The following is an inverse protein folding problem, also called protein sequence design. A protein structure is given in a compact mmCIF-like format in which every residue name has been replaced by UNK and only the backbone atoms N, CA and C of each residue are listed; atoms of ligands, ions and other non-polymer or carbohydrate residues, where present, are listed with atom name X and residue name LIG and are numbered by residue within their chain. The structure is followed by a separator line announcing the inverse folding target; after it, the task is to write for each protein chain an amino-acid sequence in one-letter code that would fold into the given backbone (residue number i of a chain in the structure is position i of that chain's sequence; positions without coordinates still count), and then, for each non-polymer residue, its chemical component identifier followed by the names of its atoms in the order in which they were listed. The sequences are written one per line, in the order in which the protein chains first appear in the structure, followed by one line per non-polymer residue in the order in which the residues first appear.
data_IF_219090131020
#
_entry.id   IF_219090131020
#
_cell.length_a   1.000
_cell.length_b   1.000
_cell.length_c   1.000
_cell.angle_alpha   90.00
_cell.angle_beta   90.00
_cell.angle_gamma   90.00
#
_symmetry.space_group_name_H-M   'P 1'
#
loop_
_entity.id
_entity.type
_entity.pdbx_description
1 polymer ?
#
# COMPACT_ATOMS: atom_id res chain seq x y z
N UNK A 1 -3.82 -21.96 -0.64
CA UNK A 1 -4.26 -20.63 -0.83
C UNK A 1 -4.49 -20.47 -2.11
N UNK A 2 -5.44 -19.49 -2.68
CA UNK A 2 -5.37 -19.12 -3.90
C UNK A 2 -5.23 -17.81 -4.02
N UNK A 3 -4.19 -17.71 -4.83
CA UNK A 3 -3.35 -16.27 -5.21
C UNK A 3 -2.05 -16.58 -4.55
N UNK A 4 -0.47 -16.72 -5.16
CA UNK A 4 0.91 -16.54 -4.51
C UNK A 4 1.31 -14.99 -4.67
N UNK A 5 0.72 -13.91 -4.43
CA UNK A 5 1.48 -12.84 -4.31
C UNK A 5 1.40 -12.42 -3.58
N UNK A 6 2.00 -11.17 -2.94
CA UNK A 6 1.95 -11.09 -1.28
C UNK A 6 1.14 -11.44 -0.34
N UNK A 7 0.44 -11.27 -0.29
CA UNK A 7 -0.91 -11.30 0.50
C UNK A 7 -0.98 -13.04 0.84
N UNK A 8 -1.00 -13.93 -0.38
CA UNK A 8 -0.88 -15.51 -0.16
C UNK A 8 0.51 -15.69 0.22
N UNK A 9 1.50 -14.98 -0.05
CA UNK A 9 2.88 -15.58 0.29
C UNK A 9 3.37 -15.64 1.93
N UNK A 10 2.52 -14.27 2.32
CA UNK A 10 2.43 -13.97 3.99
C UNK A 10 1.45 -15.01 4.59
N UNK A 11 0.63 -15.34 4.15
CA UNK A 11 -0.46 -16.03 4.55
C UNK A 11 0.63 -17.73 4.72
N UNK A 12 0.53 -17.80 3.16
CA UNK A 12 1.06 -19.40 3.25
C UNK A 12 2.42 -19.63 4.07
N UNK A 13 3.14 -18.76 4.24
CA UNK A 13 4.49 -18.48 5.72
C UNK A 13 3.87 -19.09 6.81
N UNK A 14 2.48 -18.21 7.14
CA UNK A 14 1.93 -18.48 8.70
C UNK A 14 1.45 -19.75 8.46
N UNK A 15 0.62 -19.99 7.70
CA UNK A 15 0.09 -21.39 7.83
C UNK A 15 0.96 -22.82 7.67
N UNK A 16 1.82 -22.54 7.33
CA UNK A 16 2.87 -23.43 7.10
C UNK A 16 3.82 -23.93 8.78
N UNK A 17 3.37 -22.77 9.69
CA UNK A 17 3.78 -23.19 10.93
C UNK A 17 2.55 -24.30 11.83
N UNK A 18 1.91 -24.38 11.43
CA UNK A 18 0.19 -24.87 12.24
C UNK A 18 -0.61 -25.79 11.17
N UNK A 19 0.06 -26.20 10.09
CA UNK A 19 -0.73 -27.26 8.46
C UNK A 19 0.34 -27.90 7.91
N UNK A 20 -0.27 -29.22 8.24
CA UNK A 20 1.08 -30.20 7.70
C UNK A 20 1.46 -29.90 6.27
N UNK A 21 0.36 -29.09 5.28
CA UNK A 21 0.39 -29.41 4.22
C UNK A 21 0.07 -27.61 3.52
N UNK A 22 0.48 -26.95 2.84
CA UNK A 22 0.19 -25.95 2.34
C UNK A 22 0.21 -25.37 0.73
N UNK A 23 -0.50 -26.26 -0.26
CA UNK A 23 -0.60 -25.63 -1.68
C UNK A 23 -1.53 -24.19 -2.07
N UNK A 24 -0.36 -23.61 -2.64
CA UNK A 24 -0.81 -22.39 -3.24
C UNK A 24 -1.02 -22.31 -4.54
N UNK A 25 -2.35 -22.22 -5.03
CA UNK A 25 -2.48 -22.18 -6.54
C UNK A 25 -2.62 -20.65 -7.15
N UNK A 26 -1.74 -20.54 -8.31
CA UNK A 26 -1.68 -19.66 -8.98
C UNK A 26 -1.96 -19.69 -10.28
N UNK A 27 -2.45 -18.69 -10.83
CA UNK A 27 -2.64 -18.70 -12.43
C UNK A 27 -1.29 -18.47 -13.55
N UNK A 28 -0.09 -17.73 -12.34
CA UNK A 28 0.77 -17.17 -13.02
C UNK A 28 2.09 -18.47 -12.74
N UNK A 29 3.04 -18.33 -13.73
CA UNK A 29 4.16 -18.90 -13.32
C UNK A 29 4.69 -18.06 -12.06
N UNK A 30 5.03 -18.56 -10.97
CA UNK A 30 5.26 -17.71 -9.69
C UNK A 30 6.74 -17.86 -9.61
N UNK A 31 7.24 -19.24 -9.17
CA UNK A 31 8.40 -20.40 -9.24
C UNK A 31 9.64 -19.07 -9.56
N UNK A 32 10.34 -18.55 -9.33
CA UNK A 32 11.51 -18.16 -9.74
C UNK A 32 11.60 -16.76 -10.64
N UNK A 33 10.30 -16.12 -10.64
CA UNK A 33 9.95 -15.03 -11.22
C UNK A 33 10.67 -13.78 -10.63
N UNK A 34 11.17 -13.53 -11.76
CA UNK A 34 12.04 -11.77 -11.16
C UNK A 34 11.72 -10.66 -12.13
N UNK A 35 10.37 -10.32 -12.66
CA UNK A 35 9.88 -9.78 -13.15
C UNK A 35 8.30 -9.89 -12.73
N UNK A 36 7.67 -8.51 -13.32
CA UNK A 36 5.85 -8.23 -13.26
C UNK A 36 5.68 -9.20 -13.69
N UNK A 37 4.34 -9.88 -13.40
CA UNK A 37 3.24 -10.98 -13.68
C UNK A 37 2.31 -10.50 -13.99
N UNK A 38 1.37 -11.65 -15.32
CA UNK A 38 0.30 -10.80 -15.63
C UNK A 38 -0.63 -10.76 -14.42
N UNK A 39 -1.20 -11.38 -13.86
CA UNK A 39 -1.94 -11.56 -12.32
C UNK A 39 -1.94 -10.26 -11.43
N UNK A 40 -0.78 -9.93 -11.93
CA UNK A 40 -0.16 -8.65 -10.74
C UNK A 40 0.54 -7.41 -11.51
N UNK A 41 -0.89 -6.71 -12.23
CA UNK A 41 -0.44 -5.99 -13.49
C UNK A 41 0.02 -4.67 -12.48
N UNK A 42 0.07 -4.12 -11.41
CA UNK A 42 0.50 -3.48 -10.31
C UNK A 42 2.12 -3.82 -10.13
N UNK A 43 2.71 -4.68 -10.53
CA UNK A 43 3.88 -4.74 -10.07
C UNK A 43 4.70 -4.61 -10.91
N UNK A 44 4.25 -4.21 -12.65
CA UNK A 44 4.93 -2.60 -13.38
C UNK A 44 5.58 -1.48 -12.52
N UNK A 45 4.85 -0.88 -11.52
CA UNK A 45 5.10 0.23 -10.61
C UNK A 45 6.12 0.09 -9.65
N UNK A 46 6.46 1.04 -9.15
CA UNK A 46 7.10 1.33 -8.04
C UNK A 46 6.61 0.99 -6.23
N UNK A 47 7.37 0.49 -5.75
CA UNK A 47 6.41 0.19 -4.67
C UNK A 47 7.21 0.78 -3.16
N UNK A 48 6.82 0.68 -2.37
CA UNK A 48 7.14 0.86 -0.68
C UNK A 48 6.33 -0.09 0.36
N UNK A 49 7.10 -0.40 1.27
CA UNK A 49 6.66 -0.82 2.12
C UNK A 49 6.40 0.01 3.56
N UNK A 50 5.54 0.32 3.98
CA UNK A 50 5.35 1.14 4.96
C UNK A 50 6.46 0.43 6.39
N UNK A 51 7.07 1.37 7.00
CA UNK A 51 7.48 1.15 8.24
C UNK A 51 6.59 0.10 9.50
N UNK A 52 5.60 0.60 9.29
CA UNK A 52 4.48 -0.62 10.15
C UNK A 52 4.54 -1.89 9.53
N UNK A 53 4.62 -2.13 7.97
CA UNK A 53 4.58 -3.23 7.16
C UNK A 53 5.99 -3.95 7.09
N UNK A 54 6.97 -2.96 7.75
CA UNK A 54 8.40 -3.12 7.41
C UNK A 54 8.64 -4.74 8.60
N UNK A 55 8.15 -3.88 9.92
CA UNK A 55 8.17 -4.68 11.29
C UNK A 55 6.86 -5.62 11.28
N UNK A 56 5.83 -5.66 10.79
CA UNK A 56 5.02 -6.92 10.64
C UNK A 56 5.73 -7.76 9.44
N UNK A 57 6.42 -7.53 8.59
CA UNK A 57 6.88 -8.42 7.59
C UNK A 57 8.09 -9.28 8.24
N UNK A 58 9.10 -8.69 9.08
CA UNK A 58 10.07 -9.09 9.56
C UNK A 58 9.24 -9.95 11.17
N UNK A 59 8.28 -9.61 11.95
CA UNK A 59 7.14 -10.87 12.78
C UNK A 59 6.92 -11.39 11.90
N UNK A 60 6.32 -11.62 11.04
CA UNK A 60 6.26 -12.73 10.21
C UNK A 60 7.15 -13.82 9.47
N UNK A 61 7.87 -13.06 9.32
CA UNK A 61 9.26 -13.64 8.60
C UNK A 61 10.79 -13.34 8.81
N UNK A 62 10.74 -14.02 9.95
CA UNK A 62 12.23 -13.38 10.88
C UNK A 62 13.40 -13.52 9.92
N UNK A 63 14.30 -12.21 9.57
CA UNK A 63 15.40 -12.46 9.30
C UNK A 63 15.21 -12.03 8.05
N UNK A 64 13.97 -11.57 6.98
CA UNK A 64 13.60 -10.92 5.84
C UNK A 64 14.09 -9.70 5.57
N UNK A 65 14.80 -8.50 6.53
CA UNK A 65 14.65 -7.12 6.54
C UNK A 65 16.16 -7.53 6.23
N UNK A 66 17.00 -8.34 6.57
CA UNK A 66 18.56 -8.61 6.76
C UNK A 66 18.91 -9.13 5.16
N UNK A 67 17.95 -10.28 4.99
CA UNK A 67 17.91 -10.82 3.23
C UNK A 67 17.96 -9.82 2.73
N UNK A 68 17.04 -8.52 2.69
CA UNK A 68 16.71 -7.51 1.62
C UNK A 68 17.46 -6.56 1.39
N UNK A 69 17.85 -6.21 2.79
CA UNK A 69 19.13 -5.58 2.59
C UNK A 69 21.22 -5.99 2.49
N UNK A 70 20.67 -7.37 2.82
CA UNK A 70 22.29 -7.76 1.57
C UNK A 70 22.28 -8.03 0.17
N UNK A 71 21.02 -7.73 -0.01
CA UNK A 71 20.82 -8.25 -1.69
C UNK A 71 20.58 -6.77 -2.29
N UNK A 72 20.88 -5.57 -1.79
CA UNK A 72 20.62 -4.41 -1.72
C UNK A 72 19.54 -3.28 -2.06
N UNK A 73 18.42 -4.03 -1.16
CA UNK A 73 17.23 -3.51 -1.56
C UNK A 73 17.12 -2.34 -0.96
N UNK A 74 16.63 -1.35 -1.64
CA UNK A 74 16.74 0.68 -0.81
C UNK A 74 16.24 0.47 0.37
N UNK A 75 16.32 0.71 1.62
CA UNK A 75 15.86 1.12 2.88
C UNK A 75 15.62 2.83 3.32
N UNK A 76 15.21 3.92 4.06
CA UNK A 76 15.75 4.52 4.22
C UNK A 76 14.69 4.96 5.78
N UNK A 77 14.71 5.88 6.56
CA UNK A 77 14.52 6.47 8.13
C UNK A 77 13.60 6.90 7.02
N UNK A 78 11.90 6.79 7.77
CA UNK A 78 10.78 7.40 7.18
C UNK A 78 10.97 9.19 7.06
N UNK A 79 11.71 9.50 7.82
CA UNK A 79 11.51 11.07 8.24
C UNK A 79 12.59 11.78 8.12
N UNK A 80 14.17 11.10 8.24
CA UNK A 80 15.29 11.52 7.61
C UNK A 80 15.70 11.50 6.28
N UNK A 81 15.60 10.50 5.49
CA UNK A 81 15.54 9.85 4.19
C UNK A 81 14.70 9.54 3.68
N UNK A 82 13.44 10.24 3.58
CA UNK A 82 12.14 10.42 2.77
C UNK A 82 12.01 11.33 2.50
N UNK A 83 11.77 12.50 1.37
CA UNK A 83 11.32 13.90 1.45
C UNK A 83 10.18 13.77 0.65
N UNK A 84 9.34 14.31 2.05
CA UNK A 84 7.41 14.48 2.12
C UNK A 84 7.83 15.86 1.80
N UNK A 85 6.72 16.34 0.63
CA UNK A 85 6.21 17.42 0.03
C UNK A 85 4.50 17.73 0.11
N UNK A 86 3.52 18.56 0.51
CA UNK A 86 2.65 19.10 0.74
C UNK A 86 2.33 20.57 0.54
N UNK A 87 1.30 20.59 -0.59
CA UNK A 87 1.33 22.18 -1.25
C UNK A 87 2.75 22.60 -1.58
N UNK A 88 3.77 22.03 -1.92
CA UNK A 88 4.95 22.82 -2.30
C UNK A 88 5.56 23.17 -1.40
N UNK A 89 5.77 22.48 -0.28
CA UNK A 89 6.31 22.69 1.33
C UNK A 89 6.92 20.96 1.53
N UNK A 90 8.35 21.12 1.81
CA UNK A 90 8.95 19.85 2.45
C UNK A 90 8.29 19.59 4.08
N UNK A 91 8.02 19.01 4.24
CA UNK A 91 8.49 18.49 6.22
C UNK A 91 9.82 18.71 6.65
N UNK A 92 9.54 19.21 7.42
CA UNK A 92 11.04 18.99 8.46
C UNK A 92 11.18 17.75 8.85
N UNK A 93 12.74 17.49 8.53
CA UNK A 93 13.39 16.92 8.47
C UNK A 93 13.38 16.01 9.55
N UNK A 94 13.02 15.09 10.11
CA UNK A 94 13.19 14.08 11.56
C UNK A 94 13.99 12.73 10.81
N UNK A 95 14.79 12.26 12.16
CA UNK A 95 15.11 10.58 12.59
C UNK A 95 14.11 10.26 13.03
N UNK A 96 13.10 9.68 12.69
CA UNK A 96 12.07 8.69 13.16
C UNK A 96 12.54 7.42 13.90
N UNK A 97 13.74 6.82 13.48
CA UNK A 97 13.85 5.39 13.40
C UNK A 97 13.26 4.47 12.96
N UNK A 98 12.14 4.58 12.41
CA UNK A 98 11.12 3.98 11.10
C UNK A 98 11.67 3.20 9.97
N UNK A 99 11.89 2.06 9.40
CA UNK A 99 12.73 1.82 8.68
C UNK A 99 11.56 1.63 7.46
N UNK A 100 11.50 2.48 6.13
CA UNK A 100 10.10 1.87 5.22
C UNK A 100 11.32 1.24 3.90
N UNK A 101 10.81 0.03 3.43
CA UNK A 101 11.61 -0.46 2.38
C UNK A 101 11.23 -0.06 1.05
N UNK A 102 12.03 0.63 -0.42
CA UNK A 102 11.26 0.68 -1.70
C UNK A 102 12.06 -0.07 -2.73
N UNK A 103 11.21 -0.09 -3.56
CA UNK A 103 11.80 -0.78 -4.70
C UNK A 103 10.65 -1.38 -5.55
N UNK A 104 11.24 -2.14 -6.95
CA UNK A 104 10.43 -3.05 -7.86
C UNK A 104 9.99 -4.01 -6.75
N UNK A 105 8.45 -3.93 -7.30
CA UNK A 105 7.58 -4.93 -6.50
C UNK A 105 7.92 -6.06 -6.72
N UNK A 106 8.02 -6.66 -7.91
CA UNK A 106 9.07 -7.99 -8.09
C UNK A 106 9.86 -8.46 -7.57
N UNK A 107 11.16 -7.86 -7.24
CA UNK A 107 11.85 -7.97 -6.18
C UNK A 107 11.42 -7.87 -4.63
N UNK A 108 10.75 -7.36 -4.05
CA UNK A 108 9.69 -7.32 -2.94
C UNK A 108 9.28 -8.57 -2.45
N UNK A 109 8.24 -8.66 -3.50
CA UNK A 109 7.47 -10.29 -3.80
C UNK A 109 8.55 -11.52 -3.52
N UNK A 110 9.63 -11.16 -4.19
CA UNK A 110 10.45 -12.11 -4.34
C UNK A 110 11.51 -12.86 -3.26
N UNK A 111 11.60 -11.90 -2.73
CA UNK A 111 12.12 -12.28 -1.37
C UNK A 111 11.18 -12.87 -0.54
N UNK A 112 10.09 -12.78 0.01
CA UNK A 112 9.35 -13.28 0.63
C UNK A 112 9.31 -14.51 -0.33
N UNK A 113 8.68 -14.47 -0.89
CA UNK A 113 8.50 -16.01 -1.96
C UNK A 113 9.79 -16.90 -1.59
N UNK A 114 10.75 -16.51 -1.99
CA UNK A 114 11.92 -17.56 -1.76
C UNK A 114 11.86 -18.12 -0.17
N UNK A 115 11.37 -17.60 0.90
CA UNK A 115 11.19 -17.81 1.67
C UNK A 115 10.18 -18.91 2.46
N UNK A 116 8.63 -18.75 1.67
CA UNK A 116 7.70 -20.42 1.09
C UNK A 116 8.60 -20.81 0.41
N UNK A 117 9.30 -20.44 -0.23
CA UNK A 117 9.49 -22.07 -1.49
C UNK A 117 10.74 -22.73 -0.56
N UNK A 118 11.30 -22.78 0.03
CA UNK A 118 12.17 -23.49 1.24
C UNK A 118 11.33 -24.04 2.27
N UNK A 119 10.07 -23.45 2.60
CA UNK A 119 9.27 -24.25 3.82
C UNK A 119 9.30 -25.34 3.16
N UNK A 120 9.29 -26.69 4.00
CA UNK A 120 9.20 -28.28 3.60
C UNK A 120 7.53 -29.16 3.39
N UNK A 121 6.70 -28.13 3.48
CA UNK A 121 5.79 -28.59 3.58
C UNK A 121 4.74 -27.40 3.12
N UNK A 122 5.19 -26.65 1.96
CA UNK A 122 4.74 -25.65 0.85
C UNK A 122 4.74 -26.35 -0.61
N UNK A 123 3.56 -26.55 -1.73
CA UNK A 123 3.50 -26.58 -2.83
C UNK A 123 2.75 -25.52 -3.81
N UNK A 124 3.70 -25.37 -4.99
CA UNK A 124 3.19 -24.37 -5.42
C UNK A 124 2.74 -25.00 -6.86
N UNK A 125 1.40 -24.70 -7.00
CA UNK A 125 0.32 -25.44 -7.98
C UNK A 125 0.14 -24.33 -8.74
N UNK A 126 1.23 -23.96 -9.98
CA UNK A 126 1.43 -23.13 -11.19
C UNK A 126 0.88 -23.08 -12.33
N UNK A 127 0.66 -21.89 -13.03
CA UNK A 127 -0.68 -22.06 -14.50
C UNK A 127 -1.74 -22.83 -14.23
N UNK A 128 -2.44 -22.46 -13.27
CA UNK A 128 -3.80 -23.09 -12.55
C UNK A 128 -4.88 -22.18 -12.51
N UNK A 129 -5.57 -22.24 -13.03
CA UNK A 129 -6.66 -21.73 -13.04
C UNK A 129 -8.17 -21.92 -11.71
N UNK A 130 -8.28 -21.05 -11.13
CA UNK A 130 -9.48 -21.39 -9.85
C UNK A 130 -10.65 -21.26 -10.19
N UNK A 131 -11.29 -22.59 -10.15
CA UNK A 131 -12.77 -22.55 -11.05
C UNK A 131 -14.52 -22.67 -9.99
N UNK A 132 -13.98 -23.02 -9.02
CA UNK A 132 -14.75 -23.02 -7.83
C UNK A 132 -14.45 -23.27 -6.64
N UNK A 133 -15.16 -23.20 -5.46
CA UNK A 133 -15.26 -23.53 -4.09
C UNK A 133 -15.91 -24.89 -4.02
N UNK A 134 -15.06 -25.84 -3.13
CA UNK A 134 -15.59 -26.89 -2.90
C UNK A 134 -17.10 -26.79 -1.86
N UNK A 135 -17.85 -26.85 -1.56
CA UNK A 135 -18.75 -26.63 -0.61
C UNK A 135 -19.63 -27.52 -0.38
N UNK A 136 -19.41 -28.30 1.04
CA UNK A 136 -20.20 -29.10 1.94
C UNK A 136 -21.57 -28.15 2.31
N UNK A 137 -22.73 -27.98 1.66
CA UNK A 137 -24.16 -28.17 2.62
C UNK A 137 -24.66 -28.26 3.82
N UNK A 138 -24.39 -29.53 3.74
CA UNK A 138 -24.98 -29.86 5.36
C UNK A 138 -24.17 -29.68 6.16
N UNK A 139 -22.85 -29.42 6.15
CA UNK A 139 -22.15 -29.05 7.13
C UNK A 139 -21.79 -27.22 7.09
N UNK A 140 -22.23 -27.14 6.40
CA UNK A 140 -21.75 -25.68 5.77
C UNK A 140 -20.46 -24.93 5.87
N UNK A 141 -19.60 -25.62 5.10
CA UNK A 141 -18.55 -25.56 5.08
C UNK A 141 -17.88 -25.32 3.90
N UNK A 142 -16.70 -24.73 3.57
CA UNK A 142 -15.95 -24.98 2.49
C UNK A 142 -14.85 -25.89 2.93
N UNK A 143 -14.96 -27.32 1.62
CA UNK A 143 -13.92 -28.53 2.02
C UNK A 143 -12.82 -28.19 0.86
N UNK A 144 -13.07 -27.04 -0.14
CA UNK A 144 -11.91 -27.38 -1.20
C UNK A 144 -11.74 -26.26 -2.35
N UNK A 145 -11.27 -26.89 -3.52
CA UNK A 145 -10.91 -25.48 -4.46
C UNK A 145 -11.16 -26.66 -5.62
N UNK A 146 -12.07 -25.97 -6.91
CA UNK A 146 -11.69 -26.46 -7.82
C UNK A 146 -11.41 -26.11 -9.18
N UNK A 147 -9.72 -26.99 -9.42
CA UNK A 147 -9.33 -25.69 -10.10
C UNK A 147 -8.76 -26.51 -11.96
N UNK A 148 -8.16 -26.06 -12.73
CA UNK A 148 -8.17 -26.66 -13.64
C UNK A 148 -6.86 -25.82 -14.19
N UNK A 149 -5.51 -27.07 -14.81
CA UNK A 149 -4.61 -26.34 -15.64
C UNK A 149 -4.46 -25.26 -16.90
N UNK A 150 -4.00 -24.44 -16.77
CA UNK A 150 -4.36 -23.59 -17.84
C UNK A 150 -3.89 -23.85 -19.23
N UNK A 151 -2.95 -24.89 -19.29
CA UNK A 151 -2.60 -25.46 -20.47
C UNK A 151 -3.71 -26.80 -21.18
N UNK A 152 -4.46 -27.22 -20.39
CA UNK A 152 -5.52 -28.18 -21.13
C UNK A 152 -5.49 -29.24 -19.85
N UNK A 153 -6.82 -29.76 -20.00
CA UNK A 153 -6.42 -30.97 -18.90
C UNK A 153 -8.12 -31.03 -18.20
N UNK A 154 -8.44 -31.84 -17.13
CA UNK A 154 -9.80 -31.78 -16.05
C UNK A 154 -9.41 -31.14 -14.98
N UNK A 155 -10.71 -30.74 -14.74
CA UNK A 155 -10.67 -29.88 -13.50
C UNK A 155 -10.73 -31.13 -12.43
N UNK A 156 -9.78 -30.54 -11.80
CA UNK A 156 -9.46 -31.48 -10.40
C UNK A 156 -9.98 -31.02 -8.96
N UNK A 157 -10.49 -31.76 -7.93
CA UNK A 157 -10.59 -31.10 -6.52
C UNK A 157 -9.19 -31.20 -5.50
N UNK A 158 -8.93 -29.97 -5.05
CA UNK A 158 -7.95 -30.22 -3.82
C UNK A 158 -8.38 -30.05 -3.13
N UNK A 159 -8.76 -31.27 -2.00
CA UNK A 159 -9.60 -31.21 -0.58
C UNK A 159 -8.15 -30.11 0.20
N UNK A 160 -9.27 -29.33 1.24
CA UNK A 160 -8.59 -28.69 2.32
C UNK A 160 -9.48 -28.66 3.40
N UNK A 161 -8.93 -27.86 4.61
CA UNK A 161 -9.23 -27.82 6.07
C UNK A 161 -9.50 -26.34 5.67
N UNK A 162 -9.01 -25.44 5.17
CA UNK A 162 -8.91 -24.46 5.38
C UNK A 162 -8.84 -23.76 3.68
N UNK A 163 -9.50 -23.17 3.10
CA UNK A 163 -9.37 -22.49 1.78
C UNK A 163 -9.25 -20.70 2.28
N UNK A 164 -7.94 -20.22 1.97
CA UNK A 164 -7.65 -18.59 1.75
C UNK A 164 -7.44 -18.19 0.37
N UNK A 165 -8.58 -17.41 0.66
CA UNK A 165 -8.63 -16.17 -1.42
C UNK A 165 -7.85 -14.97 -0.93
N UNK A 166 -6.73 -15.02 -1.44
CA UNK A 166 -5.81 -14.26 -1.72
C UNK A 166 -5.71 -13.75 -3.09
N UNK A 167 -6.80 -13.44 -4.32
CA UNK A 167 -6.80 -13.85 -5.62
C UNK A 167 -7.09 -12.01 -6.06
N UNK A 168 -6.74 -11.49 -4.97
CA UNK A 168 -6.68 -9.98 -5.28
C UNK A 168 -8.32 -9.26 -5.68
N UNK A 169 -8.15 -7.95 -6.30
CA UNK A 169 -9.93 -7.46 -6.47
C UNK A 169 -10.32 -8.35 -7.39
N UNK A 170 -10.11 -8.71 -8.00
CA UNK A 170 -11.03 -9.98 -8.58
C UNK A 170 -11.58 -10.87 -8.35
N UNK A 171 -11.14 -11.09 -6.98
CA UNK A 171 -12.32 -12.16 -6.28
C UNK A 171 -13.30 -12.67 -6.62
N UNK A 172 -14.04 -13.40 -6.88
CA UNK A 172 -15.15 -14.65 -7.08
C UNK A 172 -15.73 -14.60 -6.02
N UNK A 173 -15.23 -15.00 -4.68
CA UNK A 173 -15.52 -15.21 -3.18
C UNK A 173 -17.14 -14.86 -2.67
N UNK A 174 -17.29 -13.35 -3.37
CA UNK A 174 -18.32 -12.25 -2.91
C UNK A 174 -19.61 -13.67 -4.25
N UNK A 175 -19.39 -13.63 -5.07
CA UNK A 175 -20.62 -14.79 -5.87
C UNK A 175 -20.50 -15.78 -5.83
N UNK A 176 -19.38 -16.55 -5.35
CA UNK A 176 -19.37 -17.83 -4.23
C UNK A 176 -20.59 -18.20 -3.47
N UNK A 177 -20.08 -17.12 -2.45
CA UNK A 177 -21.19 -17.03 -0.95
C UNK A 177 -22.49 -16.55 -1.57
N UNK A 178 -22.93 -15.83 -2.42
CA UNK A 178 -24.30 -15.58 -3.15
C UNK A 178 -24.65 -16.65 -3.73
N UNK A 179 -23.92 -17.91 -4.42
CA UNK A 179 -24.60 -18.80 -5.29
C UNK A 179 -24.78 -19.70 -4.18
N UNK A 180 -23.76 -19.86 -2.98
CA UNK A 180 -24.21 -20.89 -1.87
C UNK A 180 -25.10 -19.83 -0.91
N UNK A 181 -26.28 -19.11 -1.26
CA UNK A 181 -26.72 -19.32 -0.58
C UNK A 181 -26.21 -18.29 0.69
N UNK A 182 -24.98 -17.74 0.69
CA UNK A 182 -24.57 -17.04 2.22
C UNK A 182 -24.87 -15.81 2.07
N UNK A 183 -25.41 -15.25 1.18
CA UNK A 183 -26.32 -13.72 0.77
C UNK A 183 -24.82 -13.07 0.16
N UNK A 184 -25.51 -11.72 -0.37
CA UNK A 184 -24.43 -10.82 -1.31
C UNK A 184 -23.68 -10.16 -0.26
N UNK A 185 -22.21 -9.82 -0.26
CA UNK A 185 -21.04 -9.14 0.25
C UNK A 185 -21.18 -7.57 -0.28
N UNK A 186 -21.89 -7.21 1.16
CA UNK A 186 -21.86 -5.49 0.33
C UNK A 186 -20.44 -5.21 0.68
N UNK A 187 -20.02 -3.97 0.05
CA UNK A 187 -19.00 -3.13 -0.45
C UNK A 187 -19.30 -1.86 -0.09
N UNK A 188 -18.28 -1.09 0.99
CA UNK A 188 -17.98 0.62 0.79
C UNK A 188 -16.92 0.94 -0.31
N UNK A 189 -17.04 2.19 -1.22
CA UNK A 189 -16.61 2.00 -2.03
C UNK A 189 -16.09 3.94 -2.58
N UNK A 190 -14.86 4.09 -2.84
CA UNK A 190 -14.23 5.88 -3.00
C UNK A 190 -13.63 5.51 -4.19
N UNK A 191 -14.20 6.51 -5.08
CA UNK A 191 -13.44 6.78 -6.69
C UNK A 191 -12.94 7.84 -6.49
N UNK A 192 -11.51 8.18 -6.58
CA UNK A 192 -11.16 9.55 -6.67
C UNK A 192 -10.39 9.97 -8.29
N UNK A 193 -10.70 9.28 -9.01
CA UNK A 193 -10.36 8.74 -10.35
C UNK A 193 -8.63 9.23 -10.71
N UNK A 194 -8.03 8.29 -10.01
CA UNK A 194 -6.58 8.12 -10.51
C UNK A 194 -5.82 7.50 -11.53
N UNK A 195 -4.97 7.88 -12.11
CA UNK A 195 -4.06 7.44 -12.87
C UNK A 195 -2.74 7.49 -12.58
N UNK A 196 -1.91 7.04 -12.69
CA UNK A 196 -0.43 6.64 -12.76
C UNK A 196 0.53 6.02 -14.10
N UNK A 197 1.60 6.77 -14.11
CA UNK A 197 2.07 6.35 -15.23
C UNK A 197 3.96 6.76 -14.48
N UNK A 198 4.01 4.78 -14.76
CA UNK A 198 6.01 4.76 -14.29
C UNK A 198 6.54 4.62 -15.07
N UNK A 199 8.08 5.32 -15.60
CA UNK A 199 8.63 4.80 -15.88
C UNK A 199 10.36 5.12 -15.11
N UNK A 200 10.94 4.26 -14.84
CA UNK A 200 12.80 3.74 -14.70
C UNK A 200 13.57 4.35 -15.21
N UNK A 201 14.53 5.15 -14.71
CA UNK A 201 15.71 5.77 -14.96
C UNK A 201 17.19 5.36 -14.75
N UNK A 202 18.15 5.70 -15.56
CA UNK A 202 19.41 5.43 -14.95
C UNK A 202 19.97 7.40 -14.67
N UNK A 203 19.74 7.41 -13.44
CA UNK A 203 20.67 8.75 -13.27
C UNK A 203 22.02 9.05 -13.71
N UNK A 204 21.95 10.40 -13.90
CA UNK A 204 23.85 10.62 -14.01
C UNK A 204 23.96 11.58 -13.05
N UNK A 205 23.40 11.83 -11.91
CA UNK A 205 23.98 12.71 -10.81
C UNK A 205 23.16 12.07 -9.77
N UNK A 206 24.03 12.85 -8.34
CA UNK A 206 23.49 12.18 -7.22
C UNK A 206 22.28 12.81 -6.86
N UNK A 207 20.78 12.63 -7.27
CA UNK A 207 19.85 13.42 -7.18
C UNK A 207 19.29 13.08 -5.49
N UNK A 208 19.84 12.13 -5.19
CA UNK A 208 19.01 11.61 -3.52
C UNK A 208 19.99 11.90 -2.47
N UNK A 209 21.13 12.36 -3.06
CA UNK A 209 22.63 11.94 -1.74
C UNK A 209 22.26 10.90 -1.04
N UNK A 210 21.93 10.94 0.56
CA UNK A 210 21.49 10.21 1.66
C UNK A 210 20.22 9.31 1.53
N UNK A 211 19.05 10.46 0.32
CA UNK A 211 17.92 10.15 1.09
C UNK A 211 17.15 8.73 -0.29
N UNK A 212 16.60 7.84 -0.02
CA UNK A 212 16.03 6.76 -0.95
C UNK A 212 14.86 7.11 -1.49
N UNK A 213 13.27 8.07 -1.25
CA UNK A 213 12.80 8.78 -1.86
C UNK A 213 12.49 10.11 -1.89
N UNK A 214 11.71 10.54 -3.19
CA UNK A 214 11.11 11.98 -3.17
C UNK A 214 10.04 12.19 -3.67
N UNK A 215 8.86 12.12 -2.57
CA UNK A 215 7.32 12.10 -2.39
C UNK A 215 6.44 13.53 -2.71
N UNK A 216 6.51 14.16 -3.77
CA UNK A 216 5.31 15.13 -3.92
C UNK A 216 3.87 14.50 -3.84
N UNK A 217 3.36 15.20 -2.77
CA UNK A 217 1.94 14.10 -2.71
C UNK A 217 0.80 15.37 -2.86
N UNK A 218 -0.01 14.68 -4.16
CA UNK A 218 -1.10 15.07 -4.56
C UNK A 218 -2.01 15.57 -3.11
N UNK A 219 -2.36 17.00 -3.83
CA UNK A 219 -3.35 17.42 -2.58
C UNK A 219 -4.51 18.39 -3.33
N UNK A 220 -5.72 18.59 -3.19
CA UNK A 220 -7.11 19.20 -3.57
C UNK A 220 -6.36 20.89 -4.27
N UNK A 221 -5.10 21.08 -3.52
CA UNK A 221 -4.89 22.27 -4.72
C UNK A 221 -3.78 22.21 -5.69
N UNK A 222 -3.37 21.02 -5.71
CA UNK A 222 -2.18 20.77 -6.37
C UNK A 222 -2.62 18.82 -6.84
N UNK A 223 -3.42 18.59 -7.69
CA UNK A 223 -3.84 17.42 -7.77
C UNK A 223 -3.18 16.45 -8.63
N UNK A 224 -1.94 16.51 -8.80
CA UNK A 224 -0.39 16.16 -9.22
C UNK A 224 0.44 16.07 -8.22
N UNK A 225 1.40 14.50 -8.79
CA UNK A 225 2.20 14.03 -7.68
C UNK A 225 3.01 13.26 -8.08
N UNK A 226 3.98 13.17 -7.38
CA UNK A 226 4.95 11.81 -8.01
C UNK A 226 5.55 10.96 -6.66
N UNK A 227 5.87 9.61 -7.09
CA UNK A 227 6.92 8.94 -5.67
C UNK A 227 8.28 8.89 -6.97
N UNK A 228 9.27 9.16 -6.29
CA UNK A 228 9.95 8.82 -6.92
C UNK A 228 11.18 7.89 -6.01
N UNK A 229 11.60 6.90 -6.55
CA UNK A 229 12.33 6.39 -5.26
C UNK A 229 14.06 5.64 -6.29
N UNK A 230 14.55 5.83 -5.17
CA UNK A 230 16.25 4.58 -5.76
C UNK A 230 15.50 3.33 -6.10
N UNK A 231 16.36 2.49 -6.62
CA UNK A 231 16.04 0.63 -7.31
C UNK A 231 17.41 0.24 -6.90
N UNK A 232 18.12 1.04 -6.65
CA UNK A 232 19.56 0.46 -6.25
C UNK A 232 20.77 0.67 -7.65
N UNK A 233 22.12 1.70 -6.94
CA UNK A 233 22.78 1.89 -7.83
C UNK A 233 22.49 3.47 -8.56
N UNK A 234 22.52 4.00 -9.60
CA UNK A 234 22.28 4.21 -10.37
C UNK A 234 20.88 4.88 -11.04
N UNK A 235 19.99 3.71 -10.68
CA UNK A 235 18.20 3.30 -11.22
C UNK A 235 17.76 3.87 -10.07
N UNK A 236 16.73 4.23 -10.86
CA UNK A 236 15.56 5.05 -10.17
C UNK A 236 14.40 4.31 -10.85
N UNK A 237 13.05 4.49 -10.14
CA UNK A 237 11.77 4.10 -10.71
C UNK A 237 11.17 5.35 -10.37
N UNK A 238 9.99 6.03 -11.13
CA UNK A 238 9.34 7.35 -10.84
C UNK A 238 7.98 6.82 -11.32
N UNK A 239 6.72 6.90 -10.05
CA UNK A 239 5.21 6.29 -10.68
C UNK A 239 4.79 8.35 -10.51
N UNK A 240 4.47 8.84 -11.29
CA UNK A 240 3.88 10.25 -11.73
C UNK A 240 2.46 9.75 -11.50
N UNK A 241 1.45 10.33 -10.58
CA UNK A 241 0.12 10.56 -10.41
C UNK A 241 -0.71 11.69 -10.43
N UNK A 242 -1.84 11.07 -11.24
CA UNK A 242 -3.02 12.41 -11.37
C UNK A 242 -4.46 11.74 -11.17
N UNK A 243 -4.94 12.33 -10.61
CA UNK A 243 -6.18 12.78 -9.97
C UNK A 243 -7.27 13.50 -9.89
N UNK A 244 -8.96 12.75 -10.29
CA UNK A 244 -9.42 13.47 -10.61
C UNK A 244 -9.98 13.16 -12.23
N UNK A 245 -9.17 12.39 -12.79
CA UNK A 245 -9.48 12.12 -14.28
C UNK A 245 -8.37 12.29 -14.66
N UNK A 246 -7.30 13.23 -14.34
CA UNK A 246 -5.87 13.51 -14.92
C UNK A 246 -4.98 12.07 -15.01
N UNK A 247 -4.07 12.08 -16.33
CA UNK A 247 -3.94 10.77 -16.66
C UNK A 247 -2.20 11.43 -16.92
N UNK A 248 -1.36 11.88 -16.14
CA UNK A 248 0.13 11.57 -16.77
C UNK A 248 0.60 10.93 -17.80
N UNK A 249 1.33 11.87 -18.74
CA UNK A 249 1.94 11.24 -20.33
C UNK A 249 2.44 9.72 -19.42
N UNK A 250 2.37 9.55 -21.23
CA UNK A 250 3.51 8.34 -21.30
C UNK A 250 4.76 8.20 -22.75
N UNK A 251 4.66 9.18 -23.09
CA UNK A 251 5.94 9.82 -23.85
C UNK A 251 6.63 10.55 -22.83
N UNK A 252 8.03 10.39 -23.26
CA UNK A 252 8.82 10.73 -22.73
C UNK A 252 9.30 12.61 -22.71
N UNK A 253 8.60 13.35 -23.29
CA UNK A 253 9.13 14.67 -23.20
C UNK A 253 7.45 15.17 -22.84
N UNK A 254 6.54 14.45 -22.98
CA UNK A 254 5.14 14.68 -21.96
C UNK A 254 5.89 14.64 -19.91
N UNK A 255 6.27 12.85 -20.31
CA UNK A 255 6.40 12.81 -18.67
C UNK A 255 7.42 13.94 -18.18
N UNK A 256 8.42 14.76 -18.89
CA UNK A 256 9.38 15.63 -18.00
C UNK A 256 8.51 16.54 -17.87
N UNK A 257 7.69 17.02 -18.58
CA UNK A 257 6.99 18.40 -18.65
C UNK A 257 5.92 18.26 -17.71
N UNK A 258 5.78 16.83 -17.24
CA UNK A 258 4.75 16.70 -15.96
C UNK A 258 5.15 16.87 -15.03
N UNK A 259 6.49 16.33 -14.57
CA UNK A 259 7.51 16.72 -13.65
C UNK A 259 7.83 17.77 -13.19
N UNK A 260 8.00 18.66 -14.75
CA UNK A 260 8.13 20.48 -14.44
C UNK A 260 6.61 20.91 -13.92
N UNK A 261 5.55 20.29 -13.83
CA UNK A 261 4.25 20.67 -13.12
C UNK A 261 3.99 20.86 -12.03
N UNK A 262 4.72 19.90 -10.85
CA UNK A 262 4.52 19.65 -9.43
C UNK A 262 4.70 20.61 -8.77
N UNK A 263 4.31 20.94 -7.83
CA UNK A 263 4.88 21.96 -7.02
C UNK A 263 5.83 21.95 -6.15
N UNK A 264 7.07 20.74 -6.30
CA UNK A 264 8.60 21.01 -6.05
C UNK A 264 9.18 20.61 -7.46
N UNK A 265 10.82 21.36 -7.55
CA UNK A 265 11.37 21.03 -8.77
C UNK A 265 12.30 19.66 -8.39
N UNK A 266 12.24 19.11 -7.26
CA UNK A 266 13.16 17.84 -7.02
C UNK A 266 13.01 16.97 -7.81
N UNK A 267 11.90 16.17 -8.25
CA UNK A 267 12.03 15.58 -9.34
C UNK A 267 12.37 15.25 -10.67
N UNK A 268 11.67 16.34 -11.50
CA UNK A 268 12.33 17.14 -12.72
C UNK A 268 13.94 17.41 -12.82
N UNK A 269 14.29 18.17 -11.34
CA UNK A 269 15.87 18.68 -11.72
C UNK A 269 16.26 16.76 -11.24
N UNK A 270 15.83 15.98 -10.71
CA UNK A 270 16.91 14.85 -10.96
C UNK A 270 16.58 13.63 -12.13
N UNK A 271 15.32 14.05 -13.49
CA UNK A 271 15.37 13.11 -14.37
C UNK A 271 15.49 13.97 -15.36
N UNK A 272 16.03 15.36 -15.61
CA UNK A 272 16.07 16.71 -16.89
C UNK A 272 17.23 15.80 -17.45
N UNK A 273 18.12 15.44 -17.27
CA UNK A 273 19.19 14.88 -17.90
C UNK A 273 20.18 13.04 -17.61
N UNK A 274 18.41 12.32 -16.81
CA UNK A 274 18.61 10.94 -16.74
C UNK A 274 18.29 10.41 -18.08
N UNK A 275 18.65 9.28 -18.07
CA UNK A 275 18.80 8.42 -19.30
C UNK A 275 17.17 7.22 -19.10
N UNK A 276 16.49 7.23 -19.68
CA UNK A 276 15.18 6.64 -19.79
C UNK A 276 15.39 4.62 -20.16
N UNK A 277 15.16 4.38 -18.71
CA UNK A 277 15.00 2.36 -19.14
C UNK A 277 13.69 2.50 -19.77
N UNK A 278 13.51 2.17 -20.99
CA UNK A 278 12.18 1.14 -21.58
C UNK A 278 11.18 2.56 -21.31
N UNK A 279 10.12 1.86 -21.58
CA UNK A 279 9.03 2.65 -21.61
C UNK A 279 8.06 2.95 -20.83
N UNK A 280 7.16 3.86 -20.20
CA UNK A 280 6.42 4.06 -19.33
C UNK A 280 5.27 3.24 -19.22
N UNK A 281 4.78 2.82 -18.12
CA UNK A 281 3.15 1.86 -18.08
C UNK A 281 2.34 2.74 -17.00
N UNK A 282 1.28 3.02 -17.96
CA UNK A 282 0.18 3.65 -17.43
C UNK A 282 -1.10 2.39 -16.82
N UNK A 283 -1.26 3.00 -15.64
CA UNK A 283 -2.52 2.29 -14.86
C UNK A 283 -3.18 2.95 -14.18
N UNK A 284 -4.63 2.89 -14.54
CA UNK A 284 -5.62 3.14 -14.12
C UNK A 284 -6.54 2.74 -12.98
N UNK A 285 -6.33 3.45 -12.17
CA UNK A 285 -7.18 2.96 -10.62
C UNK A 285 -8.78 2.90 -10.43
N UNK A 286 -9.41 1.37 -10.25
CA UNK A 286 -10.94 2.00 -10.24
C UNK A 286 -11.73 2.47 -9.03
N UNK A 287 -10.81 1.86 -7.68
CA UNK A 287 -11.23 2.66 -6.70
C UNK A 287 -11.16 1.78 -5.28
N UNK A 288 -10.84 2.53 -4.43
CA UNK A 288 -10.56 1.94 -2.73
C UNK A 288 -11.88 0.94 -2.52
N UNK A 289 -12.11 -0.01 -2.21
CA UNK A 289 -13.01 -0.89 -2.05
C UNK A 289 -12.33 -1.49 -0.73
N UNK A 290 -13.82 -1.94 0.03
CA UNK A 290 -13.72 -3.12 0.86
C UNK A 290 -14.77 -3.49 0.89
N UNK A 291 -14.71 -4.86 1.26
CA UNK A 291 -15.79 -6.08 1.55
C UNK A 291 -15.94 -6.29 2.51
N UNK A 292 -17.17 -6.31 3.10
CA UNK A 292 -17.76 -6.35 4.55
C UNK A 292 -18.27 -7.57 5.02
N UNK A 293 -17.34 -8.65 4.70
CA UNK A 293 -17.63 -10.33 5.05
C UNK A 293 -18.03 -10.28 6.42
N UNK A 294 -17.71 -9.57 7.71
CA UNK A 294 -17.85 -9.44 8.73
C UNK A 294 -19.66 -8.89 9.11
N UNK A 295 -19.93 -8.39 8.28
CA UNK A 295 -21.41 -8.10 7.86
C UNK A 295 -22.87 -9.28 7.51
N UNK A 296 -22.00 -10.23 6.66
CA UNK A 296 -23.00 -11.71 6.52
C UNK A 296 -23.28 -12.07 7.80
N UNK A 297 -24.41 -12.64 7.84
CA UNK A 297 -25.51 -13.34 8.66
C UNK A 297 -25.18 -14.76 9.54
N UNK A 298 -24.68 -15.61 7.93
CA UNK A 298 -24.13 -16.91 8.04
C UNK A 298 -22.94 -16.74 7.15
N UNK A 299 -21.13 -17.36 7.73
CA UNK A 299 -20.66 -17.87 6.97
C UNK A 299 -19.80 -18.81 6.62
N UNK A 300 -19.48 -19.55 5.91
CA UNK A 300 -19.29 -20.79 5.68
C UNK A 300 -17.89 -21.15 6.75
N UNK A 301 -17.91 -21.78 7.28
CA UNK A 301 -16.63 -23.01 7.93
C UNK A 301 -15.84 -23.25 6.61
N UNK A 302 -13.74 -23.11 7.25
CA UNK A 302 -12.98 -23.32 6.41
C UNK A 302 -12.60 -22.20 4.98
N UNK A 303 -13.01 -20.71 5.12
CA UNK A 303 -12.60 -19.76 4.41
C UNK A 303 -12.52 -18.67 5.12
N UNK A 304 -11.33 -17.92 4.85
CA UNK A 304 -10.52 -16.96 5.09
C UNK A 304 -10.54 -16.03 3.64
N UNK A 305 -10.30 -14.89 3.84
CA UNK A 305 -10.15 -13.86 2.67
C UNK A 305 -9.04 -13.41 2.87
N UNK A 306 -8.19 -12.49 2.47
CA UNK A 306 -7.04 -11.18 2.17
C UNK A 306 -6.71 -10.58 1.34
N UNK A 307 -5.95 -9.78 1.43
CA UNK A 307 -5.41 -8.87 0.53
C UNK A 307 -6.61 -8.16 -0.14
N UNK A 308 -6.22 -7.76 -1.57
CA UNK A 308 -7.42 -6.74 -1.98
C UNK A 308 -8.37 -7.58 -2.34
N UNK A 309 -8.63 -8.81 -2.10
CA UNK A 309 -9.56 -9.65 -2.07
C UNK A 309 -10.68 -8.95 -0.58
N UNK A 310 -10.20 -8.78 0.17
CA UNK A 310 -10.76 -8.62 1.28
C UNK A 310 -10.68 -6.76 1.61
N UNK A 311 -9.98 -5.94 0.83
CA UNK A 311 -9.86 -4.44 0.81
C UNK A 311 -8.83 -4.12 0.46
N UNK A 312 -9.16 -3.25 -1.10
CA UNK A 312 -8.32 -2.26 -1.92
C UNK A 312 -8.09 -1.10 -1.70
N UNK A 313 -7.07 -0.42 -1.61
CA UNK A 313 -6.57 0.61 -1.38
C UNK A 313 -6.28 1.71 -2.50
N UNK A 314 -6.13 2.65 -2.80
CA UNK A 314 -5.75 4.04 -3.37
C UNK A 314 -4.03 3.66 -3.44
N UNK A 315 -3.06 3.43 -4.32
CA UNK A 315 -2.16 2.99 -4.10
C UNK A 315 -1.02 4.41 -3.73
N UNK A 316 -1.42 5.26 -4.06
CA UNK A 316 -0.91 6.62 -3.20
C UNK A 316 -0.33 6.48 -2.02
N UNK A 317 -1.37 6.21 -1.42
CA UNK A 317 -1.02 5.99 0.21
C UNK A 317 -0.08 4.50 0.55
N UNK A 318 0.52 3.94 -0.36
CA UNK A 318 1.31 2.69 0.18
C UNK A 318 1.03 1.67 0.52
N UNK A 319 -0.31 1.31 1.05
CA UNK A 319 -0.61 0.93 2.33
C UNK A 319 -1.11 -0.97 1.99
N UNK A 320 -0.74 -0.92 0.90
CA UNK A 320 -1.77 -2.62 0.32
C UNK A 320 -0.73 -3.80 0.55
N UNK A 321 0.74 -3.55 0.57
CA UNK A 321 1.65 -4.21 1.38
C UNK A 321 1.82 -4.74 2.79
N UNK A 322 1.39 -3.93 3.47
CA UNK A 322 1.41 -3.69 4.64
C UNK A 322 0.16 -4.43 5.31
N UNK A 323 -0.89 -3.78 4.47
CA UNK A 323 -1.85 -4.22 4.97
C UNK A 323 -2.33 -5.90 4.50
N UNK A 324 -1.54 -6.32 3.41
CA UNK A 324 -1.25 -7.93 3.33
C UNK A 324 -0.56 -8.87 4.62
N UNK A 325 0.35 -8.09 4.98
CA UNK A 325 1.24 -8.06 6.10
C UNK A 325 0.30 -8.19 7.53
N UNK A 326 -0.53 -7.34 7.45
CA UNK A 326 -1.46 -7.16 8.80
C UNK A 326 -2.50 -8.46 8.53
N UNK A 327 -2.78 -8.55 7.70
CA UNK A 327 -4.17 -9.88 7.55
C UNK A 327 -3.75 -10.89 7.84
N UNK A 328 -1.99 -11.02 7.30
CA UNK A 328 -1.64 -12.54 7.17
C UNK A 328 -1.01 -12.36 9.23
N UNK A 329 -0.92 -11.36 9.82
CA UNK A 329 -0.39 -11.56 11.36
C UNK A 329 -1.93 -11.97 11.90
N UNK A 330 -3.36 -11.07 11.63
CA UNK A 330 -4.47 -11.81 11.87
C UNK A 330 -4.78 -12.70 12.10
N UNK A 331 -4.59 -13.65 10.98
CA UNK A 331 -4.78 -14.65 10.35
C UNK A 331 -3.89 -15.87 11.16
N UNK A 332 -2.86 -15.71 11.46
CA UNK A 332 -2.13 -16.17 12.58
C UNK A 332 -2.36 -15.88 14.00
N UNK A 333 -3.48 -15.08 14.12
CA UNK A 333 -3.26 -14.94 15.66
C UNK A 333 -4.77 -15.57 15.61
N UNK A 334 -5.44 -16.03 14.73
CA UNK A 334 -7.01 -16.52 14.95
C UNK A 334 -6.48 -17.84 14.68
N UNK A 335 -5.85 -18.83 14.09
CA UNK A 335 -5.51 -19.78 13.93
C UNK A 335 -4.73 -20.66 15.48
N UNK A 336 -4.22 -19.69 16.15
CA UNK A 336 -3.73 -19.86 17.33
C UNK A 336 -3.77 -21.70 17.63
N UNK A 337 -3.66 -21.46 18.82
CA UNK A 337 -3.30 -22.88 19.80
C UNK A 337 -4.35 -24.13 19.56
N UNK A 338 -4.47 -24.53 18.47
CA UNK A 338 -5.90 -25.22 18.29
C UNK A 338 -7.26 -25.67 18.20
N UNK A 339 -7.44 -24.09 18.30
CA UNK A 339 -8.79 -23.93 18.33
C UNK A 339 -9.29 -23.90 16.58
N UNK A 340 -10.54 -24.67 16.66
CA UNK A 340 -11.08 -24.25 15.40
C UNK A 340 -11.50 -22.88 14.83
N UNK A 341 -10.49 -22.59 13.36
CA UNK A 341 -10.85 -21.41 12.83
C UNK A 341 -12.11 -21.09 12.62
N UNK A 342 -12.36 -19.48 13.35
CA UNK A 342 -14.32 -19.00 13.42
C UNK A 342 -13.88 -18.24 11.90
N UNK A 343 -14.10 -18.29 11.23
CA UNK A 343 -14.16 -17.28 9.86
C UNK A 343 -15.06 -15.88 10.75
N UNK A 344 -15.88 -16.07 11.34
CA UNK A 344 -17.19 -14.63 12.11
C UNK A 344 -15.83 -13.94 13.05
N UNK A 345 -14.76 -14.49 13.84
CA UNK A 345 -13.91 -14.47 14.51
C UNK A 345 -13.27 -13.33 13.97
N UNK A 346 -12.43 -13.85 12.45
CA UNK A 346 -11.29 -13.61 11.87
C UNK A 346 -11.86 -12.47 11.03
N UNK A 347 -13.13 -12.50 10.56
CA UNK A 347 -13.30 -11.10 9.23
C UNK A 347 -13.71 -9.92 10.73
N UNK A 348 -14.14 -10.08 11.78
CA UNK A 348 -14.21 -8.74 12.83
C UNK A 348 -12.89 -8.20 12.71
N UNK A 349 -12.15 -9.64 13.15
CA UNK A 349 -10.71 -9.04 13.30
C UNK A 349 -9.91 -8.23 12.56
N UNK A 350 -10.45 -8.91 11.61
CA UNK A 350 -9.44 -8.29 10.42
C UNK A 350 -10.21 -6.89 9.78
N UNK A 351 -11.42 -6.77 9.73
CA UNK A 351 -12.16 -5.76 9.45
C UNK A 351 -11.56 -4.42 10.85
N UNK A 352 -11.67 -4.80 12.22
CA UNK A 352 -11.28 -3.70 12.80
C UNK A 352 -9.73 -2.99 12.77
N UNK A 353 -8.88 -4.57 12.63
CA UNK A 353 -7.48 -4.14 12.07
C UNK A 353 -7.09 -3.31 10.94
N UNK A 354 -7.87 -3.42 10.01
CA UNK A 354 -8.35 -2.56 8.69
C UNK A 354 -8.52 -1.03 8.68
N UNK A 355 -9.16 -0.96 9.82
CA UNK A 355 -10.38 0.67 10.01
C UNK A 355 -9.64 1.71 10.06
N UNK A 356 -7.90 1.79 10.84
CA UNK A 356 -7.22 3.09 10.67
C UNK A 356 -6.87 3.02 9.29
N UNK A 357 -5.99 2.07 8.44
CA UNK A 357 -5.67 2.27 7.18
C UNK A 357 -7.13 3.03 6.19
N UNK A 358 -7.89 1.99 5.95
CA UNK A 358 -8.82 2.86 5.90
C UNK A 358 -9.76 4.35 5.81
N UNK A 359 -9.67 4.46 7.26
CA UNK A 359 -10.26 5.60 7.41
C UNK A 359 -9.20 6.87 6.74
N UNK A 360 -7.77 6.66 6.95
CA UNK A 360 -6.70 7.52 6.48
C UNK A 360 -6.87 7.50 4.74
N UNK A 361 -6.93 6.71 4.05
CA UNK A 361 -7.27 6.70 2.70
C UNK A 361 -8.74 7.50 2.22
N UNK A 362 -9.40 7.22 2.56
CA UNK A 362 -10.50 7.33 2.29
C UNK A 362 -11.09 8.90 3.09
N UNK A 363 -10.45 9.05 4.13
CA UNK A 363 -10.52 10.46 4.72
C UNK A 363 -9.48 11.25 3.82
N UNK A 364 -8.84 11.13 3.56
CA UNK A 364 -7.80 11.51 2.07
C UNK A 364 -7.80 11.41 0.84
N UNK A 365 -8.74 10.96 0.35
CA UNK A 365 -9.72 10.87 -0.95
C UNK A 365 -10.58 11.63 -0.73
N UNK A 366 -11.40 12.09 0.36
CA UNK A 366 -12.55 12.79 0.53
C UNK A 366 -12.12 14.03 0.89
N UNK A 367 -10.69 14.67 0.99
CA UNK A 367 -10.36 15.76 1.03
C UNK A 367 -10.45 16.91 -0.08
N UNK A 368 -10.61 16.09 -1.18
CA UNK A 368 -10.87 16.25 -2.88
C UNK A 368 -12.41 16.58 -2.77
N UNK A 369 -12.91 18.00 -3.38
CA UNK A 369 -14.40 18.26 -3.49
C UNK A 369 -15.36 17.42 -4.39
N UNK A 370 -14.53 17.44 -5.60
CA UNK A 370 -14.90 16.53 -6.45
C UNK A 370 -15.23 14.93 -6.46
N UNK A 371 -14.82 14.14 -5.33
CA UNK A 371 -14.72 13.16 -5.20
C UNK A 371 -16.18 12.76 -4.33
N UNK A 372 -17.10 11.82 -4.85
CA UNK A 372 -17.98 11.51 -4.35
C UNK A 372 -18.16 10.64 -3.15
N UNK A 373 -18.80 11.06 -2.22
CA UNK A 373 -18.68 10.22 -0.64
C UNK A 373 -19.48 10.69 0.57
N UNK A 374 -19.61 10.36 1.40
CA UNK A 374 -20.62 11.20 2.83
C UNK A 374 -19.15 11.85 3.50
N UNK A 375 -18.79 13.09 3.80
CA UNK A 375 -18.40 13.79 4.29
C UNK A 375 -19.31 14.42 5.38
N UNK A 376 -18.85 13.40 6.54
CA UNK A 376 -19.48 13.87 8.30
C UNK A 376 -18.58 15.28 8.35
N UNK A 377 -19.10 15.60 9.28
CA UNK A 377 -18.45 16.78 10.23
C UNK A 377 -17.65 16.38 10.58
N UNK A 378 -17.22 15.46 11.45
CA UNK A 378 -15.60 14.67 11.61
C UNK A 378 -14.78 14.28 10.53
N UNK A 379 -15.08 14.02 9.46
CA UNK A 379 -14.12 14.04 8.39
C UNK A 379 -14.04 15.88 7.71
N UNK A 380 -14.57 16.13 7.76
CA UNK A 380 -14.38 18.00 7.48
C UNK A 380 -13.33 18.68 8.53
N UNK A 381 -13.64 17.99 9.73
CA UNK A 381 -12.63 18.74 10.78
C UNK A 381 -11.64 17.93 10.49
N UNK A 382 -11.59 17.01 10.73
CA UNK A 382 -9.63 16.35 10.59
C UNK A 382 -9.33 16.58 9.29
N UNK A 383 -10.30 16.87 8.24
CA UNK A 383 -9.26 17.13 6.71
C UNK A 383 -8.73 18.60 7.31
N UNK A 384 -9.41 19.25 7.59
CA UNK A 384 -8.88 20.81 7.84
C UNK A 384 -8.18 20.85 9.39
N UNK A 385 -7.88 20.35 10.25
CA UNK A 385 -7.07 19.85 11.01
C UNK A 385 -5.63 19.63 10.54
N UNK A 386 -6.20 18.40 9.82
CA UNK A 386 -4.35 17.83 8.93
C UNK A 386 -3.74 18.99 7.97
N UNK A 387 -4.68 19.51 7.09
CA UNK A 387 -4.16 20.70 5.95
C UNK A 387 -3.04 22.04 7.56
N UNK A 388 -3.83 21.78 8.44
CA UNK A 388 -2.93 22.83 9.77
C UNK A 388 -1.48 22.24 9.76
N UNK A 389 -2.28 20.67 10.69
CA UNK A 389 -0.71 20.42 10.84
C UNK A 389 -0.03 20.16 10.02
N UNK A 390 -0.61 20.00 8.49
CA UNK A 390 1.10 19.64 7.32
C UNK A 390 1.64 21.01 7.12
N UNK A 391 1.04 22.10 7.39
CA UNK A 391 1.44 23.27 7.31
C UNK A 391 2.54 24.26 8.75
N UNK A 392 2.41 23.13 9.79
CA UNK A 392 2.94 23.68 10.73
C UNK A 392 4.20 22.66 10.77
N UNK A 393 3.82 21.53 10.11
CA UNK A 393 5.00 20.34 9.98
C UNK A 393 6.16 20.31 9.71
N UNK A 394 6.26 21.67 8.68
CA UNK A 394 7.13 21.85 7.79
C UNK A 394 8.24 22.58 8.65
N UNK A 395 8.04 23.32 9.80
CA UNK A 395 9.06 23.68 10.51
C UNK A 395 9.13 23.21 12.35
N UNK A 396 8.76 22.50 12.05
CA UNK A 396 8.32 21.70 13.50
C UNK A 396 8.67 19.96 13.16
N UNK A 397 9.80 19.78 13.38
CA UNK A 397 10.31 18.23 13.41
C UNK A 397 9.64 17.33 14.26
N UNK A 398 8.74 17.11 15.25
CA UNK A 398 8.19 16.94 16.61
C UNK A 398 6.40 16.51 15.36
N UNK A 399 6.11 17.63 15.16
CA UNK A 399 4.69 17.48 14.05
C UNK A 399 5.33 16.64 13.01
N UNK A 400 6.25 16.80 12.22
CA UNK A 400 7.01 16.32 11.13
C UNK A 400 6.66 14.53 11.64
N UNK A 401 7.10 14.24 12.74
CA UNK A 401 7.59 12.68 13.23
C UNK A 401 5.85 12.32 13.19
N UNK A 402 5.01 13.00 14.36
CA UNK A 402 4.21 12.31 14.63
C UNK A 402 3.02 12.26 13.56
N UNK A 403 3.14 12.82 12.48
CA UNK A 403 2.40 12.94 11.32
C UNK A 403 2.99 11.57 10.35
N UNK A 404 4.73 11.68 10.49
CA UNK A 404 5.36 10.94 9.56
C UNK A 404 4.39 8.81 10.20
N UNK A 405 4.61 9.21 11.28
CA UNK A 405 4.32 8.03 12.02
C UNK A 405 2.86 7.05 11.99
N UNK A 406 2.43 8.49 11.77
CA UNK A 406 0.48 7.65 11.82
C UNK A 406 0.26 7.57 10.00
N UNK A 407 0.90 7.82 9.07
CA UNK A 407 1.05 7.85 7.57
C UNK A 407 1.62 6.59 7.55
N UNK A 408 2.75 5.72 8.26
CA UNK A 408 3.31 5.07 8.22
C UNK A 408 2.91 3.85 9.04
N UNK A 409 1.61 4.04 9.58
CA UNK A 409 0.57 3.16 10.10
C UNK A 409 1.38 2.56 11.48
N UNK A 410 2.17 3.25 12.09
CA UNK A 410 2.71 2.43 13.54
C UNK A 410 1.89 3.34 14.20
N UNK A 411 1.73 4.28 14.27
CA UNK A 411 0.92 4.90 15.23
C UNK A 411 -0.51 4.94 14.49
N UNK A 412 -1.67 5.08 15.87
CA UNK A 412 -3.35 5.53 15.65
C UNK A 412 -3.37 6.83 14.89
N UNK A 413 -4.23 7.24 14.18
CA UNK A 413 -5.13 8.49 13.94
C UNK A 413 -5.24 9.48 15.07
N UNK A 414 -5.30 8.66 16.13
CA UNK A 414 -6.03 9.77 17.23
C UNK A 414 -4.88 10.20 17.92
N UNK A 415 -3.61 9.75 17.44
CA UNK A 415 -2.42 10.30 17.92
C UNK A 415 -2.22 12.00 17.91
N UNK A 416 -2.53 12.10 16.82
CA UNK A 416 -2.76 13.76 15.94
C UNK A 416 -3.49 14.39 16.65
N UNK A 417 -4.80 14.17 17.21
CA UNK A 417 -5.23 14.64 17.90
C UNK A 417 -5.17 15.00 19.87
N UNK A 418 -3.75 14.24 19.88
CA UNK A 418 -3.12 14.34 21.93
C UNK A 418 -3.03 16.10 21.56
N UNK A 419 -2.87 16.09 23.21
CA UNK A 419 -3.06 17.45 23.57
C UNK A 419 -1.84 18.60 23.14
N UNK A 420 -0.58 17.63 23.00
CA UNK A 420 0.78 18.15 23.33
C UNK A 420 0.99 18.53 21.46
N UNK A 421 0.33 17.61 20.80
CA UNK A 421 0.24 17.54 19.37
C UNK A 421 -0.26 18.98 18.73
N UNK A 422 -1.61 18.55 19.22
CA UNK A 422 -3.25 19.65 19.28
C UNK A 422 -2.67 21.35 19.29
N UNK A 423 -1.69 21.62 20.47
CA UNK A 423 -1.18 22.76 20.89
C UNK A 423 -0.22 23.27 19.87
N UNK A 424 0.92 22.41 19.34
CA UNK A 424 1.79 22.92 18.37
C UNK A 424 1.47 23.39 17.39
N UNK A 425 0.37 22.44 16.70
CA UNK A 425 -0.58 22.76 15.82
C UNK A 425 -1.21 24.53 15.50
N UNK A 426 -1.62 24.75 16.92
CA UNK A 426 -1.98 26.13 17.06
C UNK A 426 -0.97 26.96 17.47
N UNK A 427 0.16 26.92 17.68
CA UNK A 427 1.05 27.48 17.97
C UNK A 427 2.24 27.82 16.41
N UNK A 428 2.29 26.82 15.36
CA UNK A 428 2.88 27.10 14.15
C UNK A 428 2.05 27.57 13.55
N UNK A 429 0.29 27.94 13.68
CA UNK A 429 -0.16 28.68 12.77
C UNK A 429 -0.11 30.21 13.20
N UNK A 430 0.32 30.35 14.40
CA UNK A 430 0.43 31.94 14.85
C UNK A 430 1.92 32.62 14.57
N UNK A 431 2.78 31.94 14.91
CA UNK A 431 4.37 31.97 14.40
C UNK A 431 4.63 32.69 13.12
N UNK A 432 3.71 32.40 11.73
CA UNK A 432 4.17 33.03 10.73
C UNK A 432 3.53 34.06 10.12
N UNK A 433 2.78 34.87 10.75
CA UNK A 433 2.24 36.32 10.18
C UNK A 433 2.94 37.32 11.40
N UNK A 434 4.20 36.83 12.23
CA UNK A 434 5.03 38.22 13.20
C UNK A 434 6.55 38.45 11.97
N UNK A 435 6.90 38.04 11.07
CA UNK A 435 8.24 38.24 10.14
C UNK A 435 8.08 39.19 9.60
N UNK A 436 6.81 40.02 8.72
CA UNK A 436 6.91 40.61 7.62
C UNK A 436 6.51 42.28 8.32
N UNK A 437 6.51 42.79 9.04
CA UNK A 437 6.41 44.28 9.46
C UNK A 437 8.11 44.64 10.01
N UNK A 438 9.41 45.02 8.98
CA UNK A 438 10.11 45.12 9.89
C UNK A 438 11.74 45.71 8.44
N UNK A 439 11.33 45.93 7.53
CA UNK A 439 12.06 46.71 6.62
C UNK A 439 11.48 47.57 6.25
N UNK A 440 11.60 48.80 7.04
CA UNK A 440 12.02 50.27 7.02
C UNK A 440 13.21 50.81 6.03
N UNK A 441 12.84 51.07 5.17
CA UNK A 441 13.48 52.45 4.27
C UNK A 441 14.28 53.54 5.33
N UNK A 442 15.36 52.98 5.00
CA UNK A 442 16.53 53.88 5.41
C UNK A 442 16.72 54.59 3.88
N UNK A 443 16.47 56.22 3.81
CA UNK A 443 16.91 56.56 3.02
C UNK A 443 17.52 57.70 3.63
N UNK A 444 19.34 57.97 2.87
CA UNK A 444 20.26 58.52 3.95
C UNK A 444 20.13 59.55 3.24
N UNK A 445 19.75 60.91 2.86
CA UNK A 445 20.37 62.36 2.34
C UNK A 445 21.83 62.46 3.04
N UNK A 446 22.37 62.18 2.28
CA UNK A 446 23.81 63.56 2.40
C UNK A 446 24.53 63.95 0.62
N UNK A 447 24.54 65.09 0.89
CA UNK A 447 25.10 66.61 0.18
C UNK A 447 26.16 66.09 -0.56
#
# INVERSE_FOLDING_TARGET
MLGASIAGLFSAHVLARSHSRVVLVDRDEVVGAKRPRRGVPQGHHVHGLLASGQLMAEDLVPGLTQQMLDAGVPMGDLGGQLRWSFNGRRLASTRTGLVVVGGDRAVLEGHVRSRVEHLPNTEFRQATDIVALVHDEAHGRVTGVRVQPRGGGSEEVLSADLVVDATGRGSRTPVWLESMGYGRVSSDSVKIGLTYTTRRFRLRNDAFGNDVSVNPVATPRHPRGAFLTTLGGDRCGVSLTGVLGETPPSDLAGFLEYTRSLPVPDVYEALRDAEPLGDAISFRFPASVRRRYERLRRLPTGLAVVGDALCTFNPVYGQGMTMAALQARVLRDQIGDGTEFSPRSYFRAASRALEPAWSIAVGGDLAFPEVQGRRTPLIRFVNAYLDRLRHAAHDDPRLAEAFLRVIGLVDAPERLLAPGVALRVLRGTYGGSGERAGARTGVSRAG
#
